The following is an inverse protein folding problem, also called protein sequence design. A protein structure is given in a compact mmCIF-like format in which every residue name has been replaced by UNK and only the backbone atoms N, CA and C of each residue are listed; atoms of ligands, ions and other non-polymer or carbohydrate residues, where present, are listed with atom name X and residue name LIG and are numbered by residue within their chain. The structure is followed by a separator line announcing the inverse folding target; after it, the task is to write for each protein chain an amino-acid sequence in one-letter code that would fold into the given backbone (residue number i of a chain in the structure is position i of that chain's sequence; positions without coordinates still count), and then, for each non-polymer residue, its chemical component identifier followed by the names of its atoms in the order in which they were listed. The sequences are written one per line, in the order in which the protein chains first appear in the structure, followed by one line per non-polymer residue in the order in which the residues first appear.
data_IF_189548097588
#
_entry.id   IF_189548097588
#
_cell.length_a   1.000
_cell.length_b   1.000
_cell.length_c   1.000
_cell.angle_alpha   90.00
_cell.angle_beta   90.00
_cell.angle_gamma   90.00
#
_symmetry.space_group_name_H-M   'P 1'
#
loop_
_entity.id
_entity.type
_entity.pdbx_description
1 polymer ?
#
# COMPACT_ATOMS: atom_id res chain seq x y z
N UNK A 1 -12.08 -3.32 -20.69
CA UNK A 1 -11.49 -3.26 -18.98
C UNK A 1 -12.07 -2.02 -18.40
N UNK A 2 -12.04 -2.73 -17.26
CA UNK A 2 -12.81 -2.26 -15.80
C UNK A 2 -11.68 -1.61 -15.49
N UNK A 3 -12.80 -0.22 -13.97
CA UNK A 3 -11.79 0.63 -13.86
C UNK A 3 -10.48 -0.03 -12.69
N UNK A 4 -10.74 -1.21 -12.20
CA UNK A 4 -9.88 -1.49 -11.64
C UNK A 4 -8.57 -2.29 -12.46
N UNK A 5 -8.82 -3.13 -13.40
CA UNK A 5 -8.25 -3.59 -14.40
C UNK A 5 -7.03 -2.05 -14.99
N UNK A 6 -7.92 -1.27 -15.28
CA UNK A 6 -7.33 -0.05 -16.07
C UNK A 6 -6.08 0.70 -14.80
N UNK A 7 -6.38 0.50 -13.86
CA UNK A 7 -5.56 1.47 -12.89
C UNK A 7 -4.44 -0.18 -12.41
N UNK A 8 -4.80 -1.21 -12.37
CA UNK A 8 -3.65 -2.00 -12.28
C UNK A 8 -2.36 -1.87 -13.71
N UNK A 9 -3.31 -1.93 -14.97
CA UNK A 9 -2.44 -1.35 -16.23
C UNK A 9 -1.47 -0.40 -16.02
N UNK A 10 -2.32 0.89 -15.39
CA UNK A 10 -1.33 2.24 -15.55
C UNK A 10 -0.31 1.87 -14.22
N UNK A 11 -0.88 1.71 -13.23
CA UNK A 11 -0.10 1.02 -11.97
C UNK A 11 1.35 0.51 -12.52
N UNK A 12 1.34 -1.12 -12.80
CA UNK A 12 2.43 -2.20 -13.27
C UNK A 12 2.74 -1.20 -14.73
N UNK A 13 2.36 -0.48 -15.34
CA UNK A 13 3.61 0.01 -16.74
C UNK A 13 4.13 0.63 -16.25
N UNK A 14 3.18 1.84 -15.82
CA UNK A 14 4.29 3.52 -15.71
C UNK A 14 4.65 4.26 -14.16
N UNK A 15 4.08 3.60 -12.66
CA UNK A 15 4.65 3.68 -12.00
C UNK A 15 6.01 3.52 -11.37
N UNK A 16 6.87 4.19 -10.82
CA UNK A 16 8.10 3.59 -10.03
C UNK A 16 7.58 3.44 -8.38
N UNK A 17 6.80 4.46 -8.13
CA UNK A 17 6.12 4.27 -6.84
C UNK A 17 4.96 4.16 -6.95
N UNK A 18 3.62 3.09 -6.69
CA UNK A 18 2.63 3.37 -6.12
C UNK A 18 2.34 3.28 -4.96
N UNK A 19 1.12 4.17 -4.37
CA UNK A 19 0.70 3.49 -2.71
C UNK A 19 -0.89 3.41 -2.91
N UNK A 20 -1.38 2.33 -2.62
CA UNK A 20 -2.61 2.07 -2.49
C UNK A 20 -3.35 2.38 -1.09
N UNK A 21 -4.34 3.55 -1.39
CA UNK A 21 -5.46 3.79 -0.11
C UNK A 21 -6.36 3.44 -0.16
N UNK A 22 -6.98 2.96 0.59
CA UNK A 22 -8.45 2.76 1.24
C UNK A 22 -9.00 2.51 2.78
N UNK A 23 -9.68 2.32 2.86
CA UNK A 23 -10.85 1.85 4.22
C UNK A 23 -10.35 0.63 4.26
N UNK A 24 -11.05 -0.09 5.43
CA UNK A 24 -10.71 -1.30 5.93
C UNK A 24 -11.74 -2.23 4.72
N UNK A 25 -11.26 -3.53 4.43
CA UNK A 25 -11.79 -4.39 3.38
C UNK A 25 -12.11 -3.75 2.17
N UNK A 26 -11.10 -2.49 2.07
CA UNK A 26 -11.60 -1.93 0.02
C UNK A 26 -10.88 -2.54 -0.85
N UNK A 27 -9.65 -3.70 -0.88
CA UNK A 27 -9.30 -4.84 -1.54
C UNK A 27 -8.18 -3.92 -1.76
N UNK A 28 -7.39 -3.26 -1.27
CA UNK A 28 -6.14 -2.65 -1.57
C UNK A 28 -5.23 -3.26 -1.72
N UNK A 29 -5.27 -4.78 -0.65
CA UNK A 29 -3.84 -5.38 -1.18
C UNK A 29 -3.97 -6.48 -1.99
N UNK A 30 -5.95 -7.00 -2.54
CA UNK A 30 -6.08 -7.67 -3.83
C UNK A 30 -5.74 -6.90 -5.04
N UNK A 31 -5.92 -5.61 -5.03
CA UNK A 31 -5.08 -4.73 -6.36
C UNK A 31 -3.70 -4.72 -6.15
N UNK A 32 -2.97 -4.65 -5.06
CA UNK A 32 -1.50 -4.32 -4.98
C UNK A 32 -0.70 -5.91 -5.70
N UNK A 33 -1.15 -6.70 -5.27
CA UNK A 33 -1.04 -8.04 -5.52
C UNK A 33 -1.15 -8.26 -7.54
N UNK A 34 -2.60 -7.91 -7.51
CA UNK A 34 -2.48 -8.21 -8.62
C UNK A 34 -1.79 -6.92 -9.87
N UNK A 35 -1.50 -5.66 -9.72
CA UNK A 35 -0.30 -4.58 -9.97
C UNK A 35 0.95 -5.61 -9.85
N UNK A 36 0.95 -6.36 -8.68
CA UNK A 36 2.74 -6.89 -9.08
C UNK A 36 2.88 -7.83 -10.42
N UNK A 37 1.71 -8.80 -10.04
CA UNK A 37 1.77 -10.00 -11.27
C UNK A 37 1.49 -9.71 -12.13
N UNK A 38 0.76 -8.28 -12.51
CA UNK A 38 1.27 -7.43 -13.89
C UNK A 38 2.32 -7.26 -14.22
N UNK A 39 3.18 -6.97 -13.22
CA UNK A 39 4.46 -5.92 -13.63
C UNK A 39 5.51 -6.85 -13.75
N UNK A 40 5.38 -8.50 -13.02
CA UNK A 40 6.22 -9.51 -13.49
C UNK A 40 6.17 -10.17 -14.90
N UNK A 41 4.77 -9.94 -15.37
CA UNK A 41 4.30 -10.59 -16.48
C UNK A 41 4.84 -9.41 -18.12
N UNK A 42 5.42 -8.23 -17.29
CA UNK A 42 5.81 -7.46 -18.90
C UNK A 42 7.61 -7.02 -17.89
N UNK A 43 8.00 -7.63 -17.56
CA UNK A 43 9.17 -7.98 -17.31
C UNK A 43 9.99 -6.97 -16.35
N UNK A 44 9.01 -6.46 -15.25
CA UNK A 44 9.86 -5.25 -14.02
C UNK A 44 9.84 -6.11 -12.99
N UNK A 45 11.00 -5.71 -12.59
CA UNK A 45 11.02 -6.46 -10.88
C UNK A 45 10.45 -5.55 -9.70
N UNK A 46 9.96 -6.21 -8.86
CA UNK A 46 9.14 -5.40 -7.96
C UNK A 46 9.31 -5.44 -6.58
N UNK A 47 9.40 -4.67 -5.37
CA UNK A 47 9.31 -4.55 -4.46
C UNK A 47 7.94 -4.26 -3.65
N UNK A 48 7.69 -5.22 -2.69
CA UNK A 48 6.25 -4.83 -2.14
C UNK A 48 6.34 -4.65 -0.97
N UNK A 49 5.76 -3.70 -0.29
CA UNK A 49 5.89 -3.26 1.04
C UNK A 49 4.65 -3.30 1.60
N UNK A 50 4.62 -3.76 3.28
CA UNK A 50 2.98 -4.10 3.86
C UNK A 50 3.31 -3.15 4.69
N UNK A 51 2.90 -2.06 5.18
CA UNK A 51 2.72 -1.11 5.62
C UNK A 51 1.68 -0.79 7.10
N UNK A 52 0.51 -2.08 6.56
CA UNK A 52 -0.26 -2.74 8.00
C UNK A 52 -0.13 -3.02 8.80
N UNK A 53 -0.12 -2.20 10.17
CA UNK A 53 0.48 -2.80 10.92
C UNK A 53 0.46 -3.61 11.99
N UNK A 54 -1.02 -3.87 11.94
CA UNK A 54 -2.06 -5.09 12.74
C UNK A 54 -2.31 -6.52 11.55
N UNK A 55 -3.17 -6.35 10.19
CA UNK A 55 -3.75 -6.83 9.74
C UNK A 55 -2.26 -7.19 8.74
N UNK A 56 -0.91 -8.11 9.05
CA UNK A 56 0.17 -8.49 7.75
C UNK A 56 -0.38 -9.00 7.03
N UNK A 57 0.23 -9.35 5.97
CA UNK A 57 0.51 -9.89 4.49
C UNK A 57 1.59 -10.61 4.52
N UNK A 58 2.64 -9.21 4.59
CA UNK A 58 4.19 -9.62 4.85
C UNK A 58 4.62 -9.12 6.05
N UNK A 59 5.32 -10.02 6.58
CA UNK A 59 5.70 -10.23 8.03
C UNK A 59 5.05 -10.89 9.01
N UNK A 60 5.35 -10.52 10.18
CA UNK A 60 4.51 -10.29 11.54
C UNK A 60 3.80 -9.05 11.83
N UNK A 61 2.87 -8.91 12.90
CA UNK A 61 2.35 -8.15 13.30
C UNK A 61 3.16 -7.13 14.19
N UNK A 62 2.74 -5.67 14.11
CA UNK A 62 3.71 -4.67 14.81
C UNK A 62 5.15 -4.15 13.81
N UNK A 63 5.39 -4.81 13.01
CA UNK A 63 6.33 -4.22 12.01
C UNK A 63 5.94 -3.62 10.49
N UNK A 64 6.75 -3.06 9.85
CA UNK A 64 6.38 -3.08 8.08
C UNK A 64 7.06 -3.97 7.22
N UNK A 65 6.43 -4.63 6.79
CA UNK A 65 7.17 -5.80 6.06
C UNK A 65 7.93 -5.50 4.57
N UNK A 66 9.21 -5.76 4.35
CA UNK A 66 9.28 -5.99 2.48
C UNK A 66 9.73 -7.26 1.99
N UNK A 67 9.31 -7.54 0.88
CA UNK A 67 9.52 -8.34 0.00
C UNK A 67 9.28 -8.47 -1.58
N UNK A 68 10.73 -9.27 -1.88
CA UNK A 68 10.58 -8.63 -3.55
C UNK A 68 9.74 -9.94 -3.66
N UNK A 69 9.58 -9.64 -5.11
CA UNK A 69 8.45 -10.85 -6.33
C UNK A 69 8.98 -10.33 -7.08
N UNK A 70 10.09 -12.28 -7.49
CA UNK A 70 10.88 -12.09 -8.31
C UNK A 70 9.89 -13.34 -9.27
N UNK A 71 9.01 -13.81 -8.89
CA UNK A 71 7.80 -15.10 -9.20
C UNK A 71 6.17 -14.69 -8.97
N UNK A 72 5.37 -15.54 -9.73
CA UNK A 72 4.10 -15.61 -9.37
C UNK A 72 3.81 -16.08 -8.00
N UNK A 73 4.96 -17.38 -7.64
CA UNK A 73 4.82 -17.48 -6.41
C UNK A 73 4.72 -17.24 -5.31
N UNK A 74 6.03 -15.95 -5.61
CA UNK A 74 6.27 -14.65 -4.47
C UNK A 74 4.70 -14.27 -3.73
N UNK A 75 4.16 -14.47 -4.47
CA UNK A 75 2.62 -13.54 -4.22
C UNK A 75 1.67 -14.79 -3.62
N UNK A 76 1.61 -15.56 -3.31
CA UNK A 76 0.80 -16.24 -2.61
C UNK A 76 0.91 -16.25 -0.71
N UNK A 77 0.08 -16.49 -0.68
CA UNK A 77 -0.10 -15.63 0.99
C UNK A 77 0.99 -16.09 1.61
N UNK A 78 0.96 -17.50 1.69
CA UNK A 78 2.37 -18.28 2.17
C UNK A 78 3.56 -17.49 2.15
N UNK A 79 4.22 -17.48 0.86
CA UNK A 79 5.44 -16.88 0.49
C UNK A 79 5.46 -15.37 0.50
N UNK A 80 4.61 -14.56 1.00
CA UNK A 80 4.61 -13.33 1.12
C UNK A 80 4.46 -13.33 2.71
N UNK A 81 4.19 -14.20 3.35
CA UNK A 81 4.56 -13.77 4.82
C UNK A 81 5.85 -13.73 5.72
N UNK A 82 6.52 -14.27 4.45
CA UNK A 82 8.23 -14.71 5.11
C UNK A 82 8.69 -13.13 3.94
N UNK A 83 8.85 -12.37 4.63
CA UNK A 83 9.68 -11.08 4.46
C UNK A 83 10.92 -11.27 4.57
N UNK A 84 11.89 -9.92 3.03
CA UNK A 84 13.14 -10.33 2.77
C UNK A 84 13.61 -9.03 4.15
N UNK A 85 12.44 -7.93 4.13
CA UNK A 85 13.25 -7.08 5.31
C UNK A 85 12.06 -6.76 5.88
N UNK A 86 12.63 -6.58 7.41
CA UNK A 86 11.66 -6.02 8.35
C UNK A 86 12.26 -4.49 8.99
N UNK A 87 11.26 -3.89 9.23
CA UNK A 87 11.04 -2.49 10.11
C UNK A 87 10.19 -2.42 11.01
N UNK A 88 10.70 -2.59 12.44
CA UNK A 88 10.01 -2.58 13.74
C UNK A 88 9.28 -1.31 14.04
N UNK A 89 8.02 -1.62 14.34
CA UNK A 89 7.31 -0.44 15.12
C UNK A 89 6.65 -0.32 16.73
N UNK A 90 6.55 -1.68 16.86
CA UNK A 90 6.25 -1.97 18.00
C UNK A 90 4.60 -1.76 18.93
N UNK A 91 3.86 -1.43 17.70
CA UNK A 91 2.28 -1.27 18.27
C UNK A 91 1.57 -1.81 17.04
N UNK A 92 0.51 -2.21 16.93
CA UNK A 92 -0.41 -3.08 15.93
C UNK A 92 -1.63 -1.69 15.63
N UNK A 93 -1.17 -0.66 16.47
CA UNK A 93 -2.13 0.85 15.96
C UNK A 93 -1.07 2.21 15.33
N UNK A 94 -0.96 2.24 14.21
CA UNK A 94 0.08 2.92 13.50
C UNK A 94 0.12 4.38 14.13
N UNK A 95 -0.74 4.93 14.87
CA UNK A 95 -1.05 6.39 15.85
C UNK A 95 -0.15 6.15 17.04
N UNK A 96 0.23 4.74 17.63
CA UNK A 96 1.16 5.24 18.74
C UNK A 96 2.66 4.82 18.66
N UNK A 97 3.03 5.04 17.77
CA UNK A 97 4.73 5.05 17.00
C UNK A 97 4.50 5.51 16.02
N UNK A 98 3.92 6.45 15.12
CA UNK A 98 4.46 6.59 13.97
C UNK A 98 5.44 7.57 13.73
N UNK A 99 6.44 7.79 14.83
CA UNK A 99 7.76 8.10 13.96
C UNK A 99 8.76 6.80 13.71
N UNK A 100 8.41 5.69 14.59
CA UNK A 100 8.93 4.31 13.87
C UNK A 100 8.49 3.65 12.65
N UNK A 101 7.30 4.01 12.68
CA UNK A 101 6.40 3.86 11.48
C UNK A 101 6.23 4.17 9.95
N UNK A 102 6.87 5.66 9.93
CA UNK A 102 7.40 6.41 8.86
C UNK A 102 8.96 6.27 8.62
N UNK A 103 9.68 6.16 9.60
CA UNK A 103 11.20 5.70 9.60
C UNK A 103 11.68 4.26 8.60
N UNK A 104 10.50 3.24 9.44
CA UNK A 104 10.80 1.81 8.91
C UNK A 104 10.11 2.18 7.19
N UNK A 105 9.37 2.99 6.73
CA UNK A 105 8.95 2.87 5.44
C UNK A 105 9.99 3.72 4.98
N UNK A 106 10.52 5.02 5.37
CA UNK A 106 11.56 5.32 4.98
C UNK A 106 13.15 4.06 4.52
N UNK A 107 13.16 3.70 5.35
CA UNK A 107 14.39 2.56 5.35
C UNK A 107 14.09 1.60 4.15
N UNK A 108 13.01 1.43 4.17
CA UNK A 108 12.39 0.12 3.28
C UNK A 108 12.31 0.07 1.73
N UNK A 109 11.89 1.82 1.87
CA UNK A 109 12.03 2.57 0.32
C UNK A 109 13.31 2.44 0.06
N UNK A 110 13.76 3.45 0.59
CA UNK A 110 15.53 3.22 0.57
C UNK A 110 16.60 1.90 -0.25
N UNK A 111 16.01 1.19 0.57
CA UNK A 111 16.29 -0.48 0.34
C UNK A 111 16.00 -0.83 -0.72
N UNK A 112 14.52 -0.51 -1.30
CA UNK A 112 14.07 -1.99 -2.21
C UNK A 112 14.34 -0.34 -3.65
N UNK A 113 14.68 0.86 -3.58
CA UNK A 113 15.70 1.60 -4.95
C UNK A 113 16.84 1.52 -4.57
N UNK A 114 17.76 0.94 -3.88
CA UNK A 114 19.23 0.39 -3.82
C UNK A 114 19.29 -0.69 -4.18
N UNK A 115 18.52 -1.41 -4.03
CA UNK A 115 18.22 -3.00 -4.61
C UNK A 115 17.71 -3.09 -6.21
N UNK A 116 17.12 -2.06 -7.01
CA UNK A 116 17.15 -2.03 -7.95
C UNK A 116 15.53 -2.42 -8.59
N UNK A 117 14.87 -2.09 -7.69
CA UNK A 117 13.25 -2.60 -7.87
C UNK A 117 12.74 -1.30 -8.68
N UNK A 118 12.21 -1.94 -9.90
CA UNK A 118 11.46 -1.36 -11.47
C UNK A 118 10.76 -0.43 -10.40
N UNK A 119 9.27 -1.11 -9.42
CA UNK A 119 8.39 -0.85 -9.34
C UNK A 119 8.09 -0.96 -7.80
N UNK A 120 8.20 -0.06 -6.89
CA UNK A 120 8.07 -0.27 -5.11
C UNK A 120 6.09 0.10 -5.11
N UNK A 121 5.84 -1.21 -4.92
CA UNK A 121 4.17 -1.02 -4.28
C UNK A 121 3.99 -1.55 -2.70
N UNK A 122 3.30 0.08 -2.65
CA UNK A 122 3.24 0.08 -0.82
C UNK A 122 1.28 -0.23 -0.81
N UNK A 123 1.28 -1.59 0.43
CA UNK A 123 -0.15 -1.38 0.77
C UNK A 123 -0.28 -1.23 1.96
N UNK A 124 -1.55 -0.12 2.26
CA UNK A 124 -1.85 0.86 3.67
C UNK A 124 -2.59 0.03 4.36
N UNK A 125 -2.42 0.50 5.84
CA UNK A 125 -3.82 -0.20 6.39
C UNK A 125 -4.60 0.87 6.45
N UNK A 126 -6.19 0.43 6.90
CA UNK A 126 -7.17 0.64 6.53
C UNK A 126 -7.67 2.28 7.48
N UNK A 127 -6.68 2.63 7.91
CA UNK A 127 -7.00 3.89 8.55
C UNK A 127 -7.43 5.46 7.65
N UNK A 128 -8.06 5.88 7.27
CA UNK A 128 -8.03 6.84 6.41
C UNK A 128 -9.14 7.79 7.36
N UNK A 129 -9.79 7.97 8.04
CA UNK A 129 -10.72 8.73 8.90
C UNK A 129 -10.22 9.51 10.04
N UNK A 130 -10.53 11.19 10.05
CA UNK A 130 -10.41 11.80 10.72
C UNK A 130 -9.10 11.92 10.49
N UNK A 131 -8.68 13.48 11.28
CA UNK A 131 -7.33 13.96 11.90
C UNK A 131 -6.23 12.98 11.83
N UNK A 132 -5.99 11.97 12.46
CA UNK A 132 -5.27 11.06 12.67
C UNK A 132 -4.85 10.33 11.59
N UNK A 133 -5.96 9.26 10.78
CA UNK A 133 -5.75 9.11 9.81
C UNK A 133 -5.42 10.15 8.28
N UNK A 134 -5.84 11.20 7.84
CA UNK A 134 -5.47 12.34 7.23
C UNK A 134 -3.74 12.62 7.32
N UNK A 135 -3.42 12.45 8.49
CA UNK A 135 -1.79 13.07 8.99
C UNK A 135 -0.83 11.53 8.95
N UNK A 136 -1.72 10.41 9.28
CA UNK A 136 -0.74 9.37 8.68
C UNK A 136 -0.50 8.91 7.35
N UNK A 137 -1.48 9.30 6.02
CA UNK A 137 -1.74 9.15 4.83
C UNK A 137 -0.72 10.54 4.25
N UNK A 138 -0.58 12.02 5.24
CA UNK A 138 0.26 12.71 4.84
C UNK A 138 1.65 12.25 4.99
N UNK A 139 1.99 12.16 5.77
CA UNK A 139 3.56 11.40 5.86
C UNK A 139 3.54 10.34 5.43
N UNK A 140 3.13 9.43 5.38
CA UNK A 140 3.65 7.89 4.13
C UNK A 140 3.34 8.35 3.07
N UNK A 141 2.95 9.29 2.09
CA UNK A 141 3.08 10.10 1.21
C UNK A 141 4.28 10.74 0.88
N UNK A 142 4.80 11.39 2.65
CA UNK A 142 5.73 12.33 2.19
C UNK A 142 7.11 11.58 2.13
N UNK A 143 7.23 10.50 3.11
CA UNK A 143 8.54 9.90 2.79
C UNK A 143 8.30 8.46 1.86
N UNK A 144 7.32 8.08 1.44
CA UNK A 144 7.16 7.29 0.01
C UNK A 144 7.56 7.88 -1.45
N UNK A 145 7.38 9.12 -1.49
CA UNK A 145 7.62 10.02 -2.86
C UNK A 145 7.05 9.51 -3.81
N UNK A 146 5.37 8.67 -3.78
CA UNK A 146 4.96 8.18 -4.99
C UNK A 146 5.11 8.80 -6.09
N UNK A 147 5.02 8.44 -7.15
CA UNK A 147 4.29 9.38 -8.28
C UNK A 147 3.16 8.62 -8.43
N UNK A 148 2.43 7.72 -8.08
CA UNK A 148 0.67 7.13 -8.17
C UNK A 148 0.09 6.98 -6.61
N UNK A 149 -0.97 7.79 -6.38
CA UNK A 149 -1.68 7.43 -5.64
C UNK A 149 -2.72 6.42 -5.85
N UNK A 150 -3.18 5.29 -5.49
CA UNK A 150 -4.34 4.45 -6.00
C UNK A 150 -5.30 4.66 -4.96
N UNK A 151 -6.08 5.12 -4.60
CA UNK A 151 -6.92 5.56 -3.91
C UNK A 151 -8.10 4.24 -4.19
N UNK A 152 -8.92 3.79 -3.23
CA UNK A 152 -10.20 2.68 -3.24
C UNK A 152 -11.32 3.24 -2.25
N UNK A 153 -12.54 3.67 -2.72
CA UNK A 153 -13.24 4.55 -1.57
C UNK A 153 -14.75 3.96 -1.97
N UNK A 154 -15.38 3.56 -0.76
CA UNK A 154 -16.97 3.22 -0.90
C UNK A 154 -17.91 4.77 -1.53
N UNK A 155 -17.55 5.92 -1.14
CA UNK A 155 -18.00 6.88 -0.96
C UNK A 155 -16.93 8.22 -0.81
N UNK A 156 -16.75 9.26 0.05
CA UNK A 156 -16.05 10.16 -0.69
C UNK A 156 -15.31 10.19 0.86
N UNK A 157 -14.88 9.15 1.65
CA UNK A 157 -13.93 8.89 2.43
C UNK A 157 -12.44 8.92 2.51
N UNK A 158 -12.09 9.26 1.00
CA UNK A 158 -10.71 9.61 0.50
C UNK A 158 -10.41 10.68 0.41
N UNK A 159 -11.33 11.74 -0.33
CA UNK A 159 -11.61 13.16 -0.55
C UNK A 159 -10.53 13.83 0.47
N UNK A 160 -10.94 13.73 1.73
CA UNK A 160 -9.78 14.45 2.49
C UNK A 160 -7.98 14.43 2.02
N UNK A 161 -7.80 13.30 1.90
CA UNK A 161 -6.57 12.97 2.07
C UNK A 161 -5.96 13.47 0.44
N UNK A 162 -7.21 12.66 -0.82
CA UNK A 162 -6.59 13.53 -1.56
C UNK A 162 -6.45 14.98 -2.27
N UNK A 163 -7.14 15.59 -1.48
CA UNK A 163 -7.00 17.36 -1.44
C UNK A 163 -5.86 17.40 -0.63
N UNK A 164 -5.18 17.02 0.53
CA UNK A 164 -4.02 16.93 1.01
C UNK A 164 -2.87 16.40 -0.16
N UNK A 165 -3.28 15.60 -0.85
CA UNK A 165 -1.92 14.77 -1.98
C UNK A 165 -2.04 15.73 -2.88
N UNK A 166 -3.15 16.26 -3.43
CA UNK A 166 -3.26 17.41 -4.76
C UNK A 166 -2.92 18.39 -4.26
N UNK A 167 -2.82 19.24 -3.31
CA UNK A 167 -2.22 19.97 -2.77
C UNK A 167 -0.68 20.56 -2.43
N UNK A 168 -0.13 19.66 -2.01
CA UNK A 168 0.83 19.71 -1.18
C UNK A 168 2.29 19.02 -2.18
N UNK A 169 1.78 18.17 -3.00
CA UNK A 169 2.54 16.95 -3.44
C UNK A 169 2.41 17.24 -5.13
N UNK A 170 1.29 17.24 -5.80
CA UNK A 170 1.14 17.01 -7.13
C UNK A 170 1.33 16.20 -7.63
N UNK A 171 0.88 14.71 -7.05
CA UNK A 171 1.06 13.19 -6.72
C UNK A 171 -0.24 12.98 -8.34
N UNK A 172 -0.19 12.44 -9.07
CA UNK A 172 -1.18 11.48 -9.89
C UNK A 172 -2.00 10.47 -8.95
N UNK A 173 -3.54 11.12 -9.07
CA UNK A 173 -4.26 10.56 -7.79
C UNK A 173 -5.16 9.33 -9.33
N UNK A 174 -5.11 8.11 -8.95
CA UNK A 174 -6.27 7.42 -9.56
C UNK A 174 -7.22 6.82 -8.45
N UNK A 175 -8.57 6.96 -8.95
CA UNK A 175 -9.69 6.99 -8.15
C UNK A 175 -10.28 5.56 -8.92
N UNK A 176 -10.83 4.53 -7.82
CA UNK A 176 -11.61 3.81 -7.97
C UNK A 176 -12.38 3.01 -7.25
N UNK A 177 -13.70 2.86 -7.61
CA UNK A 177 -14.89 1.83 -6.56
C UNK A 177 -14.40 0.70 -6.22
N UNK A 178 -14.61 1.16 -4.72
CA UNK A 178 -14.89 -0.98 -4.08
C UNK A 178 -15.36 -1.61 -5.32
N UNK A 179 -14.81 -3.02 -4.88
CA UNK A 179 -15.56 -3.60 -5.86
C UNK A 179 -16.97 -3.90 -5.26
N UNK A 180 -18.23 -4.18 -5.87
CA UNK A 180 -19.60 -4.69 -5.22
C UNK A 180 -19.16 -5.74 -4.43
N UNK A 181 -18.90 -7.20 -5.15
CA UNK A 181 -18.65 -8.47 -4.44
C UNK A 181 -17.83 -8.12 -2.74
N UNK A 182 -17.16 -6.86 -2.92
CA UNK A 182 -15.91 -6.67 -1.56
C UNK A 182 -16.99 -6.78 -0.42
N UNK A 183 -17.67 -7.58 0.59
CA UNK A 183 -18.28 -7.32 1.83
C UNK A 183 -17.65 -7.05 2.72
N UNK A 184 -17.99 -6.25 3.58
CA UNK A 184 -17.57 -5.47 5.25
C UNK A 184 -17.69 -6.28 6.09
N UNK A 185 -16.33 -7.66 6.42
CA UNK A 185 -16.45 -8.47 7.47
C UNK A 185 -16.25 -8.03 8.60
N UNK A 186 -17.73 -7.63 9.22
CA UNK A 186 -18.18 -6.55 10.31
C UNK A 186 -17.19 -7.67 11.43
N UNK A 187 -16.38 -6.76 12.01
CA UNK A 187 -15.95 -7.53 13.00
C UNK A 187 -16.72 -7.28 14.32
N UNK A 188 -16.90 -8.59 14.82
CA UNK A 188 -17.56 -8.60 16.25
C UNK A 188 -16.41 -7.97 17.01
N UNK A 189 -17.21 -7.05 18.14
CA UNK A 189 -16.48 -6.81 19.11
C UNK A 189 -16.73 -7.93 20.20
N UNK A 190 -15.49 -8.07 20.54
CA UNK A 190 -15.27 -9.19 21.88
C UNK A 190 -14.79 -8.13 22.49
#
# INVERSE_FOLDING_TARGET
MNEHEQLVDRAARHAHTVVFLGGLDAGKSTLARATAAFALRIGRSVAYIDADVAEKTVGPPTTVGMKHIRSADDLTLDALAHADALGFVGSTRPQDDLVALIGALQRLRDRARTEGADLLIVDTGGEVSGIAGELLKYYMVDVLEPDLVAGLQRGQELEPIFGIVDRFFGIEIARASVHPDVVKIGRAHV
#
